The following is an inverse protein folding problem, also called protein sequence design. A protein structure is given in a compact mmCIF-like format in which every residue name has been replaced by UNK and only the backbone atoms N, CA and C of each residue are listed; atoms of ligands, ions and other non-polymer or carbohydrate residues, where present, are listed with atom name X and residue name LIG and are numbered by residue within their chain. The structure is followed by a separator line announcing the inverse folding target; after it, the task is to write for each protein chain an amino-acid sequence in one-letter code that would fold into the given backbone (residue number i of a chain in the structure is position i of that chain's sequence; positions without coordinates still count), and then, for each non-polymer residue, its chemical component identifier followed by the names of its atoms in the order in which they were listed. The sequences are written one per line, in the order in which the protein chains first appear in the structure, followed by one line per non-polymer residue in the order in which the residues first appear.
data_IF_530568579819
#
_entry.id   IF_530568579819
#
_cell.length_a   1.000
_cell.length_b   1.000
_cell.length_c   1.000
_cell.angle_alpha   90.00
_cell.angle_beta   90.00
_cell.angle_gamma   90.00
#
_symmetry.space_group_name_H-M   'P 1'
#
loop_
_entity.id
_entity.type
_entity.pdbx_description
1 polymer ?
#
# COMPACT_ATOMS: atom_id res chain seq x y z
N UNK A 1 -4.69 -25.89 -14.42
CA UNK A 1 -3.51 -25.40 -14.68
C UNK A 1 -3.11 -24.13 -14.08
N UNK A 2 -2.70 -25.16 -12.65
CA UNK A 2 -2.16 -24.34 -11.62
C UNK A 2 -0.75 -23.86 -11.52
N UNK A 3 0.09 -24.59 -11.88
CA UNK A 3 1.13 -24.76 -11.85
C UNK A 3 2.03 -23.72 -13.02
N UNK A 4 1.20 -23.21 -13.84
CA UNK A 4 1.96 -21.82 -14.78
C UNK A 4 1.11 -20.73 -14.43
N UNK A 5 0.16 -21.18 -13.82
CA UNK A 5 -0.72 -19.86 -13.16
C UNK A 5 0.19 -19.03 -11.56
N UNK A 6 0.90 -20.39 -11.02
CA UNK A 6 1.51 -19.56 -9.73
C UNK A 6 2.93 -19.34 -10.22
N UNK A 7 3.28 -19.67 -11.20
CA UNK A 7 4.89 -19.31 -12.27
C UNK A 7 4.78 -17.95 -12.76
N UNK A 8 3.96 -17.23 -13.15
CA UNK A 8 3.20 -16.62 -13.89
C UNK A 8 3.02 -14.86 -12.73
N UNK A 9 2.98 -15.27 -11.83
CA UNK A 9 2.89 -14.13 -10.81
C UNK A 9 4.27 -13.25 -10.89
N UNK A 10 3.97 -12.17 -10.64
CA UNK A 10 4.91 -11.19 -10.36
C UNK A 10 6.14 -11.38 -9.35
N UNK A 11 7.39 -11.47 -9.46
CA UNK A 11 8.44 -11.73 -8.57
C UNK A 11 8.70 -13.61 -8.23
N UNK A 12 8.13 -14.14 -8.70
CA UNK A 12 8.34 -15.69 -8.27
C UNK A 12 8.89 -16.14 -9.53
N UNK A 13 10.00 -16.98 -8.85
CA UNK A 13 10.89 -17.54 -9.85
C UNK A 13 10.85 -19.27 -10.50
N UNK A 14 10.93 -19.40 -11.19
CA UNK A 14 10.32 -20.41 -11.81
C UNK A 14 10.99 -21.87 -10.94
N UNK A 15 12.56 -21.80 -10.61
CA UNK A 15 13.19 -23.12 -9.48
C UNK A 15 12.21 -22.88 -8.25
N UNK A 16 11.68 -22.06 -8.04
CA UNK A 16 11.27 -21.86 -6.84
C UNK A 16 9.73 -23.12 -6.42
N UNK A 17 8.75 -22.75 -7.75
CA UNK A 17 7.88 -23.45 -7.97
C UNK A 17 8.03 -24.93 -8.52
N UNK A 18 9.13 -25.03 -8.97
CA UNK A 18 9.29 -26.37 -9.26
C UNK A 18 9.83 -27.61 -8.40
N UNK A 19 10.28 -27.02 -7.50
CA UNK A 19 11.00 -27.90 -5.87
C UNK A 19 9.68 -27.59 -5.40
N UNK A 20 8.56 -26.61 -5.45
CA UNK A 20 7.66 -26.62 -4.78
C UNK A 20 7.02 -28.15 -5.11
N UNK A 21 6.52 -28.03 -5.97
CA UNK A 21 5.74 -29.11 -7.05
C UNK A 21 6.92 -30.18 -7.30
N UNK A 22 7.95 -30.95 -6.72
CA UNK A 22 8.72 -31.75 -7.17
C UNK A 22 8.97 -32.08 -8.73
N UNK A 23 8.83 -30.85 -9.43
CA UNK A 23 9.13 -31.32 -10.93
C UNK A 23 10.21 -30.34 -11.36
N UNK A 24 10.85 -31.20 -12.50
CA UNK A 24 12.22 -30.24 -13.15
C UNK A 24 11.56 -29.33 -13.39
N UNK A 25 12.54 -27.85 -13.62
CA UNK A 25 11.79 -26.65 -13.62
C UNK A 25 11.57 -26.38 -15.40
N UNK A 26 12.55 -27.72 -16.19
CA UNK A 26 12.40 -27.22 -17.33
C UNK A 26 10.93 -27.69 -17.95
N UNK A 27 10.50 -28.53 -17.51
CA UNK A 27 8.87 -28.81 -17.31
C UNK A 27 7.38 -27.55 -17.51
N UNK A 28 8.32 -26.83 -16.36
CA UNK A 28 7.58 -25.51 -16.33
C UNK A 28 7.46 -24.50 -16.88
N UNK A 29 9.20 -23.98 -17.68
CA UNK A 29 8.90 -23.49 -18.88
C UNK A 29 8.20 -23.97 -20.43
N UNK A 30 8.50 -25.55 -20.36
CA UNK A 30 7.86 -26.08 -21.80
C UNK A 30 6.52 -25.74 -21.43
N UNK A 31 5.86 -26.10 -20.19
CA UNK A 31 3.99 -25.48 -20.14
C UNK A 31 4.08 -24.32 -20.14
N UNK A 32 4.55 -23.24 -20.21
CA UNK A 32 4.57 -22.08 -20.45
C UNK A 32 4.40 -21.31 -21.39
N UNK A 33 5.72 -21.80 -22.19
CA UNK A 33 5.28 -22.50 -23.95
C UNK A 33 4.17 -22.44 -24.44
N UNK A 34 3.29 -23.65 -24.09
CA UNK A 34 3.04 -24.73 -24.34
C UNK A 34 1.29 -23.46 -24.77
N UNK A 35 1.13 -23.19 -23.20
CA UNK A 35 0.23 -22.21 -22.79
C UNK A 35 0.27 -20.98 -23.70
N UNK A 36 1.15 -20.85 -24.15
CA UNK A 36 1.24 -19.25 -25.04
C UNK A 36 1.42 -19.57 -26.50
N UNK A 37 1.69 -20.96 -26.87
CA UNK A 37 1.01 -21.61 -28.11
C UNK A 37 -0.22 -21.72 -28.38
N UNK A 38 -0.68 -22.08 -27.31
CA UNK A 38 -2.82 -22.37 -27.74
C UNK A 38 -2.88 -23.59 -27.28
N UNK A 39 -1.47 -24.64 -27.56
CA UNK A 39 -1.87 -26.41 -27.34
C UNK A 39 -2.22 -26.69 -26.01
N UNK A 40 -1.92 -26.06 -25.15
CA UNK A 40 -2.66 -26.06 -23.71
C UNK A 40 -3.56 -25.52 -23.02
N UNK A 41 -4.46 -25.74 -23.92
CA UNK A 41 -5.68 -24.64 -23.63
C UNK A 41 -6.61 -25.39 -21.52
N UNK A 42 -5.93 -24.68 -20.91
CA UNK A 42 -6.65 -24.60 -19.24
C UNK A 42 -7.46 -24.23 -19.36
N UNK A 43 -8.62 -24.36 -18.56
CA UNK A 43 -9.75 -23.67 -18.37
C UNK A 43 -9.03 -23.35 -17.13
N UNK A 44 -9.41 -21.37 -16.78
CA UNK A 44 -9.01 -21.25 -15.50
C UNK A 44 -10.18 -21.61 -14.81
N UNK A 45 -9.98 -22.43 -13.26
CA UNK A 45 -10.74 -22.91 -12.23
C UNK A 45 -11.80 -21.38 -12.48
N UNK A 46 -12.88 -21.83 -12.38
CA UNK A 46 -14.28 -20.94 -12.28
C UNK A 46 -13.83 -20.08 -10.68
N UNK A 47 -13.59 -18.81 -11.31
CA UNK A 47 -13.77 -18.13 -9.94
C UNK A 47 -14.90 -17.86 -8.97
N UNK A 48 -15.27 -18.33 -8.21
CA UNK A 48 -15.94 -18.58 -7.51
C UNK A 48 -16.20 -16.95 -7.02
N UNK A 49 -17.75 -16.50 -7.42
CA UNK A 49 -18.47 -15.23 -7.74
C UNK A 49 -18.27 -14.40 -6.27
N UNK A 50 -18.70 -15.07 -5.31
CA UNK A 50 -18.09 -14.89 -3.65
C UNK A 50 -16.38 -14.41 -3.10
N UNK A 51 -14.90 -15.11 -3.93
CA UNK A 51 -14.46 -14.72 -3.62
C UNK A 51 -13.64 -13.49 -4.22
N UNK A 52 -14.73 -13.05 -5.40
CA UNK A 52 -14.20 -11.65 -6.55
C UNK A 52 -14.75 -10.72 -5.32
N UNK A 53 -16.03 -10.73 -5.01
CA UNK A 53 -16.64 -10.09 -4.18
C UNK A 53 -15.81 -9.75 -2.65
N UNK A 54 -15.39 -10.61 -2.48
CA UNK A 54 -14.58 -10.59 -1.33
C UNK A 54 -13.39 -9.57 -1.41
N UNK A 55 -12.89 -9.84 -2.61
CA UNK A 55 -11.73 -9.18 -3.08
C UNK A 55 -11.48 -8.04 -3.05
N UNK A 56 -12.83 -7.13 -3.79
CA UNK A 56 -13.49 -5.80 -3.60
C UNK A 56 -13.78 -5.52 -2.41
N UNK A 57 -14.48 -6.05 -1.42
CA UNK A 57 -14.72 -5.56 -0.55
C UNK A 57 -13.23 -5.40 0.73
N UNK A 58 -12.46 -6.14 0.42
CA UNK A 58 -11.43 -5.68 0.74
C UNK A 58 -10.66 -4.42 0.40
N UNK A 59 -10.28 -4.05 -1.02
CA UNK A 59 -9.99 -3.21 -1.66
C UNK A 59 -10.37 -1.82 -1.35
N UNK A 60 -11.43 -1.81 -0.91
CA UNK A 60 -12.61 -1.03 -0.53
C UNK A 60 -12.38 -0.19 0.95
N UNK A 61 -11.98 -1.21 1.60
CA UNK A 61 -11.81 -1.49 3.31
C UNK A 61 -10.31 -0.45 3.25
N UNK A 62 -9.19 -0.91 2.77
CA UNK A 62 -8.31 -0.81 2.01
C UNK A 62 -8.07 0.59 1.78
N UNK A 63 -8.75 1.02 0.98
CA UNK A 63 -8.44 2.60 0.65
C UNK A 63 -9.46 3.16 1.75
N UNK A 64 -10.01 2.82 2.22
CA UNK A 64 -10.81 4.17 3.19
C UNK A 64 -10.49 4.03 4.29
N UNK A 65 -9.02 2.58 4.93
CA UNK A 65 -7.98 2.51 5.79
C UNK A 65 -7.31 3.84 5.54
N UNK A 66 -6.53 3.81 4.50
CA UNK A 66 -5.51 4.94 4.09
C UNK A 66 -5.86 5.74 3.95
N UNK A 67 -7.38 6.30 3.66
CA UNK A 67 -7.58 7.27 3.99
C UNK A 67 -7.99 8.44 5.45
N UNK A 68 -8.60 7.48 6.23
CA UNK A 68 -8.54 7.67 7.60
C UNK A 68 -7.15 8.00 8.00
N UNK A 69 -6.05 7.08 7.78
CA UNK A 69 -4.65 7.21 8.33
C UNK A 69 -4.30 8.87 8.09
N UNK A 70 -4.49 9.34 6.79
CA UNK A 70 -3.91 10.83 6.04
C UNK A 70 -4.57 11.40 7.14
N UNK A 71 -6.08 11.76 7.17
CA UNK A 71 -7.14 12.76 7.66
C UNK A 71 -6.29 12.75 9.62
N UNK A 72 -6.04 11.44 10.03
CA UNK A 72 -5.52 11.44 11.37
C UNK A 72 -4.92 11.75 11.89
N UNK A 73 -3.67 11.86 10.60
CA UNK A 73 -2.20 12.35 10.80
C UNK A 73 -2.15 14.02 10.25
N UNK A 74 -3.00 14.58 9.91
CA UNK A 74 -3.09 15.94 9.31
C UNK A 74 -3.65 16.65 10.38
N UNK A 75 -4.70 15.52 11.49
CA UNK A 75 -5.32 16.27 12.57
C UNK A 75 -4.29 16.20 13.46
N UNK A 76 -3.56 15.18 13.85
CA UNK A 76 -2.42 15.21 14.92
C UNK A 76 -1.59 16.25 14.74
N UNK A 77 -1.46 16.34 13.61
CA UNK A 77 -0.10 17.93 13.11
C UNK A 77 -0.80 18.89 13.07
N UNK A 78 -2.28 19.30 13.04
CA UNK A 78 -2.88 20.63 13.10
C UNK A 78 -3.10 20.87 15.11
N UNK A 79 -3.42 19.36 15.78
CA UNK A 79 -3.33 19.93 17.48
C UNK A 79 -2.05 20.11 17.88
N UNK A 80 -1.11 19.25 17.49
CA UNK A 80 0.29 20.21 17.86
C UNK A 80 0.85 21.37 17.13
N UNK A 81 0.40 21.89 16.30
CA UNK A 81 0.64 23.38 15.82
C UNK A 81 -0.06 24.24 16.56
N UNK A 82 -1.46 23.87 17.13
CA UNK A 82 -2.03 24.60 17.86
C UNK A 82 -1.30 24.82 19.63
N UNK A 83 -1.16 23.55 19.75
CA UNK A 83 -0.72 23.70 20.79
C UNK A 83 0.60 24.50 21.14
N UNK A 84 1.76 23.96 19.84
CA UNK A 84 2.71 25.22 20.18
C UNK A 84 2.59 26.46 20.08
N UNK A 85 1.45 26.82 19.67
CA UNK A 85 1.02 28.47 19.50
C UNK A 85 0.87 28.46 20.94
N UNK A 86 0.17 27.82 21.58
CA UNK A 86 -0.31 28.35 23.10
C UNK A 86 0.51 28.36 23.78
N UNK A 87 1.62 27.42 23.88
CA UNK A 87 2.80 27.50 24.57
C UNK A 87 3.81 28.73 24.19
N UNK A 88 3.96 29.50 23.44
CA UNK A 88 4.54 30.82 23.00
C UNK A 88 4.28 31.42 23.63
N UNK A 89 3.58 32.31 24.51
CA UNK A 89 3.14 33.63 24.68
C UNK A 89 3.87 34.76 23.40
N UNK A 90 2.73 35.58 22.67
CA UNK A 90 3.29 36.63 22.08
C UNK A 90 4.42 37.62 22.61
N UNK A 91 5.43 38.33 22.70
CA UNK A 91 6.85 38.86 22.96
C UNK A 91 5.94 39.74 23.31
N UNK A 92 5.60 40.64 24.55
CA UNK A 92 4.62 42.10 25.11
C UNK A 92 6.14 42.95 24.21
N UNK A 93 5.20 44.11 23.70
CA UNK A 93 6.53 44.57 23.25
C UNK A 93 5.89 45.93 24.14
N UNK A 94 7.40 46.35 25.15
CA UNK A 94 7.35 46.65 26.39
C UNK A 94 7.74 48.40 25.36
N UNK A 95 6.49 48.60 25.74
CA UNK A 95 6.50 50.58 25.43
C UNK A 95 7.96 50.79 26.57
N UNK A 96 8.87 50.93 25.46
CA UNK A 96 9.71 52.22 26.14
C UNK A 96 9.59 53.86 26.30
N UNK A 97 9.20 54.04 27.04
CA UNK A 97 8.62 55.23 27.71
C UNK A 97 9.69 56.33 27.47
N UNK A 98 9.83 57.16 26.52
CA UNK A 98 11.09 58.72 26.81
C UNK A 98 10.78 58.87 27.69
N UNK A 99 12.29 59.22 28.84
CA UNK A 99 12.25 59.62 29.45
C UNK A 99 12.66 61.10 29.29
N UNK A 100 11.83 62.26 29.27
CA UNK A 100 11.80 63.12 29.55
C UNK A 100 12.49 63.74 30.73
N UNK A 101 13.86 64.84 30.19
CA UNK A 101 14.91 65.59 31.14
C UNK A 101 14.62 66.66 31.15
N UNK A 102 13.78 66.91 32.42
CA UNK A 102 13.70 68.53 32.47
C UNK A 102 14.45 69.31 33.61
N UNK A 103 15.16 70.07 33.23
CA UNK A 103 15.63 71.25 33.26
C UNK A 103 15.90 71.66 34.74
#
# INVERSE_FOLDING_TARGET
MKAVQMSNQPGVLIKDVAESLCIHPFMLSKWRKQVRDGELVGKPAPLEPAAVAELQRLRDVEQQFKRLQMEHDLLKKAIRFASERKAKPSPSSRQTGKRTRSK
#
